data_IF_628598876939
#
_entry.id   IF_628598876939
#
_cell.length_a   1.000
_cell.length_b   1.000
_cell.length_c   1.000
_cell.angle_alpha   90.00
_cell.angle_beta   90.00
_cell.angle_gamma   90.00
#
_symmetry.space_group_name_H-M   'P 1'
#
loop_
_entity.id
_entity.type
_entity.pdbx_description
1 polymer ?
#
# COMPACT_ATOMS: atom_id res chain seq x y z
N UNK A 1 -2.62 -15.15 -17.52
CA UNK A 1 -3.27 -16.09 -16.55
C UNK A 1 -1.82 -15.91 -15.28
N UNK A 2 -2.23 -15.15 -14.95
CA UNK A 2 -0.59 -14.53 -13.94
C UNK A 2 -1.56 -13.70 -12.66
N UNK A 3 -2.56 -13.15 -12.41
CA UNK A 3 -3.23 -12.63 -11.53
C UNK A 3 -3.43 -13.51 -10.32
N UNK A 4 -3.71 -14.96 -10.66
CA UNK A 4 -4.41 -16.10 -9.55
C UNK A 4 -3.43 -16.52 -8.77
N UNK A 5 -1.75 -16.55 -9.07
CA UNK A 5 -1.12 -16.84 -8.52
C UNK A 5 -0.55 -15.80 -7.41
N UNK A 6 -0.76 -14.48 -7.54
CA UNK A 6 -0.57 -13.26 -7.10
C UNK A 6 -1.43 -13.36 -5.73
N UNK A 7 -2.98 -13.27 -6.28
CA UNK A 7 -3.98 -13.37 -5.35
C UNK A 7 -3.98 -15.29 -4.12
N UNK A 8 -3.25 -16.20 -4.73
CA UNK A 8 -2.99 -16.68 -3.69
C UNK A 8 -2.13 -16.52 -3.04
N UNK A 9 -1.38 -16.62 -2.69
CA UNK A 9 0.07 -15.90 -1.92
C UNK A 9 -0.05 -14.72 -1.65
N UNK A 10 -0.83 -13.81 -1.79
CA UNK A 10 -1.93 -12.63 -0.75
C UNK A 10 -2.51 -13.63 0.58
N UNK A 11 -3.34 -14.17 -0.32
CA UNK A 11 -4.00 -14.93 0.51
C UNK A 11 -3.32 -16.03 1.71
N UNK A 12 -2.45 -16.23 1.70
CA UNK A 12 -1.58 -17.07 2.53
C UNK A 12 -0.30 -16.26 3.49
N UNK A 13 -0.59 -14.80 2.87
CA UNK A 13 0.60 -14.24 3.89
C UNK A 13 -0.86 -13.40 4.56
N UNK A 14 -1.90 -13.01 4.24
CA UNK A 14 -2.71 -12.88 4.94
C UNK A 14 -3.55 -14.31 6.69
N UNK A 15 -3.51 -14.97 5.73
CA UNK A 15 -3.58 -16.12 6.78
C UNK A 15 -2.86 -16.77 8.05
N UNK A 16 -1.67 -16.38 7.41
CA UNK A 16 -0.37 -16.77 8.23
C UNK A 16 -0.21 -15.06 9.28
N UNK A 17 -0.63 -14.66 8.95
CA UNK A 17 -0.71 -12.85 9.51
C UNK A 17 -1.56 -13.35 10.72
N UNK A 18 -2.88 -13.68 10.04
CA UNK A 18 -4.08 -14.11 11.38
C UNK A 18 -4.07 -15.33 12.13
N UNK A 19 -3.06 -16.28 11.85
CA UNK A 19 -2.89 -17.34 12.45
C UNK A 19 -2.01 -16.75 13.83
N UNK A 20 -1.17 -15.70 13.79
CA UNK A 20 -0.45 -14.99 14.16
C UNK A 20 -0.71 -13.77 15.42
N UNK A 21 -2.06 -13.82 14.98
CA UNK A 21 -2.48 -12.28 15.52
C UNK A 21 -2.47 -11.18 15.40
N UNK A 22 -1.57 -10.92 14.29
CA UNK A 22 -1.35 -9.27 13.52
C UNK A 22 -2.44 -8.77 12.64
N UNK A 23 -2.15 -7.57 13.61
CA UNK A 23 -3.30 -6.73 13.17
C UNK A 23 -3.30 -6.27 11.22
N UNK A 24 -3.54 -6.82 10.93
CA UNK A 24 -3.71 -6.86 9.09
C UNK A 24 -4.53 -6.28 8.38
N UNK A 25 -5.77 -6.03 9.91
CA UNK A 25 -7.00 -4.91 8.99
C UNK A 25 -6.77 -3.61 9.02
N UNK A 26 -6.30 -2.84 7.96
CA UNK A 26 -6.44 -1.55 8.15
C UNK A 26 -5.59 -1.31 6.62
N UNK A 27 -5.52 0.09 6.43
CA UNK A 27 -4.13 0.52 5.57
C UNK A 27 -3.00 0.08 5.41
N UNK A 28 -2.60 -0.54 4.43
CA UNK A 28 -1.22 -0.32 4.39
C UNK A 28 0.18 0.00 3.75
N UNK A 29 0.98 0.92 3.50
CA UNK A 29 1.54 1.88 2.67
C UNK A 29 3.09 1.26 2.13
N UNK A 30 3.09 0.55 1.41
CA UNK A 30 4.71 0.05 0.53
C UNK A 30 5.31 1.18 0.28
N UNK A 31 6.44 1.74 0.79
CA UNK A 31 6.94 2.68 0.35
C UNK A 31 8.33 2.47 -0.43
N UNK A 32 8.76 2.45 -1.89
CA UNK A 32 10.06 2.53 -2.41
C UNK A 32 10.73 3.47 -2.40
N UNK A 33 12.04 3.86 -2.51
CA UNK A 33 12.93 4.95 -2.50
C UNK A 33 13.50 4.63 -4.20
N UNK A 34 12.95 4.29 -5.09
CA UNK A 34 12.96 4.55 -6.44
C UNK A 34 12.32 5.17 -7.01
N UNK A 35 12.38 6.46 -7.64
CA UNK A 35 11.41 7.26 -8.34
C UNK A 35 11.07 7.13 -9.32
N UNK A 36 11.42 5.78 -9.98
CA UNK A 36 9.97 4.77 -11.03
C UNK A 36 9.44 3.85 -10.66
N UNK A 37 9.27 3.55 -9.45
CA UNK A 37 8.65 2.70 -8.56
C UNK A 37 7.67 3.02 -7.93
N UNK A 38 6.73 2.75 -7.90
CA UNK A 38 4.66 2.93 -7.35
C UNK A 38 4.88 2.98 -5.78
N UNK A 39 4.51 3.93 -5.00
CA UNK A 39 4.05 3.29 -3.92
C UNK A 39 2.77 2.49 -3.93
N UNK A 40 2.82 1.10 -2.75
CA UNK A 40 1.56 0.43 -3.18
C UNK A 40 1.11 0.82 -1.79
N UNK A 41 -0.02 0.86 -1.93
CA UNK A 41 -1.77 0.99 -0.64
C UNK A 41 -1.87 -0.06 -1.14
N UNK A 42 -2.43 -1.07 0.05
CA UNK A 42 -3.60 -2.41 0.44
C UNK A 42 -4.42 -1.66 1.66
N UNK A 43 -5.44 -1.78 1.16
CA UNK A 43 -6.55 -1.70 2.35
C UNK A 43 -6.87 -3.00 2.59
N UNK A 44 -7.07 -3.67 3.67
CA UNK A 44 -7.53 -4.86 3.93
C UNK A 44 -8.74 -4.57 5.33
N UNK A 45 -9.82 -5.10 4.38
CA UNK A 45 -11.31 -5.00 5.64
C UNK A 45 -11.01 -6.79 5.41
N UNK A 46 -11.71 -7.09 6.78
CA UNK A 46 -12.32 -8.00 6.93
C UNK A 46 -14.28 -8.08 7.73
N UNK A 47 -14.68 -8.90 6.73
CA UNK A 47 -15.90 -9.11 6.89
C UNK A 47 -16.39 -9.34 8.18
N UNK A 48 -15.70 -9.81 9.13
CA UNK A 48 -16.21 -10.29 10.49
C UNK A 48 -15.86 -8.49 11.18
N UNK A 49 -16.82 -8.33 12.03
CA UNK A 49 -16.42 -6.63 13.10
C UNK A 49 -15.43 -6.83 14.12
N UNK A 50 -15.21 -8.25 14.87
CA UNK A 50 -14.64 -8.77 15.65
C UNK A 50 -13.36 -8.54 15.54
N UNK A 51 -12.49 -8.80 14.29
CA UNK A 51 -11.42 -8.79 13.17
C UNK A 51 -10.40 -6.88 13.67
N UNK A 52 -11.38 -6.16 13.61
CA UNK A 52 -10.91 -5.07 14.21
C UNK A 52 -10.39 -4.51 15.20
N UNK A 53 -11.34 -5.07 16.35
CA UNK A 53 -11.17 -5.32 17.59
C UNK A 53 -10.04 -6.26 18.14
N UNK A 54 -9.62 -7.48 17.79
CA UNK A 54 -8.58 -8.06 17.89
C UNK A 54 -6.60 -8.03 18.34
N UNK A 55 -6.91 -6.36 17.99
CA UNK A 55 -4.88 -6.47 17.75
C UNK A 55 -5.05 -5.16 17.95
N UNK A 56 -4.35 -4.96 19.80
CA UNK A 56 -3.33 -3.86 20.11
C UNK A 56 -2.59 -4.50 21.66
N UNK A 57 -2.34 -5.89 21.70
CA UNK A 57 -1.31 -5.70 22.25
C UNK A 57 -0.05 -5.02 21.63
N UNK A 58 0.25 -4.38 22.44
CA UNK A 58 1.80 -2.92 21.79
C UNK A 58 2.81 -3.35 22.23
N UNK A 59 2.70 -5.02 22.42
CA UNK A 59 4.28 -5.74 22.45
C UNK A 59 5.36 -5.40 21.43
N UNK A 60 6.89 -5.44 21.78
CA UNK A 60 7.40 -5.43 20.94
C UNK A 60 7.49 -6.62 19.84
N UNK A 61 6.73 -7.92 19.88
CA UNK A 61 6.87 -9.08 19.75
C UNK A 61 5.63 -8.83 18.52
N UNK A 62 4.45 -7.86 18.93
CA UNK A 62 3.22 -7.83 17.81
C UNK A 62 4.35 -7.00 16.44
N UNK A 63 4.80 -5.85 17.54
CA UNK A 63 5.28 -4.86 15.86
C UNK A 63 5.85 -5.65 15.50
N UNK A 64 7.08 -6.55 15.86
CA UNK A 64 7.98 -7.36 15.04
C UNK A 64 7.40 -8.41 13.82
N UNK A 65 5.78 -8.74 14.13
CA UNK A 65 5.18 -10.00 13.66
C UNK A 65 4.36 -8.75 12.17
N UNK A 66 4.36 -7.70 12.85
CA UNK A 66 3.45 -6.91 11.97
C UNK A 66 4.83 -5.86 10.80
N UNK A 67 5.83 -6.18 10.82
CA UNK A 67 6.83 -5.87 9.87
C UNK A 67 7.33 -7.21 9.33
N UNK A 68 7.21 -7.82 10.00
CA UNK A 68 7.31 -8.96 8.85
C UNK A 68 6.11 -9.41 7.61
N UNK A 69 4.95 -9.23 8.03
CA UNK A 69 3.76 -8.85 7.34
C UNK A 69 3.85 -7.99 6.64
N UNK A 70 4.52 -7.21 6.69
CA UNK A 70 4.35 -5.60 5.67
C UNK A 70 5.80 -6.26 4.74
N UNK A 71 6.80 -6.51 5.15
CA UNK A 71 7.95 -7.32 4.41
C UNK A 71 7.37 -8.13 3.63
N UNK A 72 6.60 -9.02 4.04
CA UNK A 72 6.56 -9.91 2.80
C UNK A 72 5.29 -9.42 1.78
N UNK A 73 4.44 -8.59 2.25
CA UNK A 73 3.34 -8.17 1.04
C UNK A 73 3.85 -6.95 0.29
N UNK A 74 5.24 -6.44 0.71
CA UNK A 74 6.06 -5.34 -0.04
C UNK A 74 6.71 -6.63 -1.46
N UNK A 75 7.27 -7.66 -0.69
CA UNK A 75 7.87 -8.05 -1.70
C UNK A 75 7.54 -9.29 -3.02
N UNK A 76 6.16 -9.69 -2.38
CA UNK A 76 5.31 -10.16 -2.99
C UNK A 76 4.72 -9.27 -4.40
N UNK A 77 4.25 -7.99 -3.79
CA UNK A 77 3.40 -6.93 -4.84
C UNK A 77 4.42 -6.43 -5.85
N UNK A 78 5.99 -6.27 -5.31
CA UNK A 78 6.75 -5.73 -5.86
C UNK A 78 7.30 -6.25 -6.81
N UNK A 79 7.53 -7.87 -6.78
CA UNK A 79 7.90 -8.38 -7.89
C UNK A 79 7.08 -8.96 -8.53
N UNK A 80 5.53 -9.08 -8.18
CA UNK A 80 4.47 -9.08 -9.04
C UNK A 80 4.76 -7.95 -9.84
N UNK A 81 4.36 -6.74 -9.67
CA UNK A 81 5.01 -5.42 -10.21
C UNK A 81 5.59 -5.26 -11.32
N UNK A 82 6.91 -6.12 -11.20
CA UNK A 82 8.39 -5.82 -11.50
C UNK A 82 7.89 -6.66 -13.08
N UNK A 83 7.33 -8.35 -12.39
CA UNK A 83 6.53 -9.23 -13.89
C UNK A 83 5.55 -8.54 -14.22
N UNK A 84 5.21 -7.84 -14.41
CA UNK A 84 3.90 -7.12 -14.99
C UNK A 84 2.32 -7.99 -14.41
N UNK A 85 2.35 -8.82 -13.63
CA UNK A 85 1.80 -9.42 -13.05
C UNK A 85 0.50 -9.00 -12.99
N UNK A 86 0.51 -7.76 -12.13
CA UNK A 86 0.11 -6.24 -11.78
C UNK A 86 -0.61 -5.77 -12.58
N UNK A 87 -0.56 -6.03 -13.89
CA UNK A 87 -0.82 -5.26 -14.96
C UNK A 87 -2.53 -4.31 -14.81
N UNK A 88 -3.39 -4.75 -14.21
CA UNK A 88 -4.65 -3.96 -13.90
C UNK A 88 -4.79 -4.22 -12.47
N UNK A 89 -4.44 -3.29 -11.73
CA UNK A 89 -4.04 -3.57 -10.25
C UNK A 89 -4.78 -2.83 -9.21
N UNK A 90 -5.73 -2.38 -9.73
CA UNK A 90 -7.01 -1.08 -9.34
C UNK A 90 -8.60 -2.14 -9.08
N UNK A 91 -8.22 -2.93 -8.27
CA UNK A 91 -9.20 -3.61 -8.08
C UNK A 91 -9.47 -4.17 -6.49
N UNK A 92 -10.30 -4.66 -5.95
CA UNK A 92 -10.84 -5.28 -5.06
C UNK A 92 -10.61 -6.78 -5.15
N UNK A 93 -9.80 -7.60 -4.46
CA UNK A 93 -9.72 -8.97 -4.42
C UNK A 93 -10.47 -9.68 -3.47
N UNK A 94 -11.33 -10.15 -3.09
CA UNK A 94 -11.97 -11.06 -2.43
C UNK A 94 -11.05 -12.63 -1.81
N UNK A 95 -10.80 -12.90 -0.67
CA UNK A 95 -9.91 -13.78 -0.09
C UNK A 95 -10.75 -14.55 0.45
N UNK A 96 -11.48 -15.67 -0.26
CA UNK A 96 -12.36 -16.50 0.78
C UNK A 96 -11.95 -18.01 1.28
N UNK A 97 -11.64 -18.33 2.51
CA UNK A 97 -11.36 -19.47 3.08
C UNK A 97 -12.38 -20.47 3.06
N UNK A 98 -11.89 -21.55 3.33
CA UNK A 98 -13.26 -23.05 3.53
C UNK A 98 -13.45 -23.55 4.98
N UNK A 99 -12.90 -22.42 5.51
CA UNK A 99 -12.81 -22.75 7.10
C UNK A 99 -13.43 -21.79 7.99
N UNK A 100 -14.54 -22.27 8.73
CA UNK A 100 -15.82 -21.08 9.40
C UNK A 100 -15.13 -20.45 10.42
N UNK A 101 -14.03 -20.61 11.25
CA UNK A 101 -13.58 -19.61 11.63
C UNK A 101 -12.14 -18.48 11.06
N UNK A 102 -12.45 -18.87 9.91
CA UNK A 102 -11.57 -17.86 9.25
C UNK A 102 -12.47 -17.01 8.75
N UNK A 103 -12.34 -15.50 8.54
CA UNK A 103 -12.93 -14.52 8.29
C UNK A 103 -12.52 -14.74 6.88
N UNK A 104 -13.52 -13.98 6.15
CA UNK A 104 -13.55 -13.63 4.60
C UNK A 104 -12.91 -11.86 4.96
N UNK A 105 -12.14 -11.63 3.58
CA UNK A 105 -11.30 -10.50 3.36
C UNK A 105 -11.70 -9.60 1.90
N UNK A 106 -11.76 -8.61 2.03
CA UNK A 106 -11.31 -7.70 0.82
C UNK A 106 -10.35 -6.92 0.92
N UNK A 107 -9.24 -7.27 -0.39
CA UNK A 107 -7.90 -6.61 -0.08
C UNK A 107 -8.24 -5.72 -1.79
N UNK A 108 -8.02 -4.54 -1.19
CA UNK A 108 -8.02 -3.20 -2.19
C UNK A 108 -6.53 -3.07 -2.42
N UNK A 109 -6.15 -2.98 -3.79
CA UNK A 109 -4.65 -2.56 -4.36
C UNK A 109 -4.88 -1.49 -4.63
N UNK A 110 -3.95 -0.41 -4.49
CA UNK A 110 -3.79 0.98 -5.29
C UNK A 110 -2.46 1.19 -5.66
N UNK A 111 -1.79 1.51 -6.73
CA UNK A 111 -0.43 2.39 -7.04
C UNK A 111 -0.67 3.78 -7.17
N UNK A 112 0.72 4.15 -6.19
CA UNK A 112 0.50 5.82 -6.20
C UNK A 112 2.02 6.15 -6.80
N UNK A 113 2.42 6.58 -7.47
CA UNK A 113 3.45 7.55 -7.86
C UNK A 113 4.12 8.03 -6.70
N UNK A 114 4.92 8.06 -6.34
CA UNK A 114 5.57 9.09 -5.47
C UNK A 114 5.82 10.10 -6.83
N UNK A 115 4.79 11.43 -6.55
CA UNK A 115 5.28 12.64 -7.51
C UNK A 115 6.46 13.14 -7.12
N UNK A 116 7.66 12.36 -7.37
CA UNK A 116 8.92 12.64 -7.85
C UNK A 116 8.68 14.38 -7.94
N UNK A 117 9.49 15.00 -7.05
CA UNK A 117 9.33 16.11 -6.49
C UNK A 117 8.83 17.20 -7.46
N UNK A 118 7.27 17.64 -7.94
CA UNK A 118 7.52 18.67 -9.13
C UNK A 118 8.35 19.48 -8.86
N UNK A 119 9.31 19.89 -9.84
CA UNK A 119 10.07 20.86 -9.77
C UNK A 119 8.98 21.98 -10.26
N UNK A 120 9.24 22.47 -9.25
CA UNK A 120 8.48 24.33 -9.57
C UNK A 120 10.19 24.50 -10.72
N UNK A 121 9.20 24.55 -11.68
CA UNK A 121 10.20 25.44 -12.76
C UNK A 121 9.71 26.96 -12.18
N UNK A 122 10.29 27.30 -11.24
CA UNK A 122 10.59 28.58 -11.19
C UNK A 122 10.47 29.52 -12.29
N UNK A 123 9.45 29.96 -12.63
CA UNK A 123 9.23 30.92 -13.76
C UNK A 123 10.60 31.79 -13.63
N UNK A 124 11.32 32.16 -14.63
CA UNK A 124 12.18 33.14 -14.88
C UNK A 124 11.63 34.38 -14.06
N UNK A 125 12.49 34.95 -13.35
CA UNK A 125 12.31 35.85 -12.14
C UNK A 125 12.45 37.14 -13.22
N UNK A 126 11.18 37.67 -13.61
CA UNK A 126 10.82 38.85 -14.38
C UNK A 126 11.08 39.95 -13.30
N UNK A 127 12.72 40.37 -13.48
CA UNK A 127 12.91 41.88 -13.02
C UNK A 127 11.78 42.77 -13.52
N UNK A 128 11.27 43.42 -12.70
CA UNK A 128 10.73 44.91 -13.04
C UNK A 128 12.06 45.51 -12.80
N UNK A 129 12.58 46.03 -13.66
CA UNK A 129 14.00 47.29 -13.58
C UNK A 129 12.94 48.33 -14.42
N UNK A 130 13.34 49.63 -14.18
CA UNK A 130 12.85 50.94 -14.91
C UNK A 130 11.44 50.92 -14.17
N UNK A 131 11.64 52.19 -13.07
CA UNK A 131 11.99 53.52 -13.23
C UNK A 131 11.29 54.42 -14.02
N UNK A 132 10.86 55.34 -12.56
CA UNK A 132 10.33 56.97 -12.96
C UNK A 132 8.81 57.04 -13.98
N UNK A 133 7.69 57.78 -12.63
CA UNK A 133 7.01 59.29 -13.42
C UNK A 133 7.40 59.85 -12.41
N UNK A 134 7.41 61.41 -12.90
CA UNK A 134 7.74 62.33 -12.44
C UNK A 134 6.60 63.32 -12.50
N UNK A 135 5.66 64.59 -12.26
CA UNK A 135 5.04 65.58 -12.11
C UNK A 135 3.26 65.14 -12.35
N UNK A 136 2.75 65.61 -11.58
CA UNK A 136 1.76 66.79 -11.46
C UNK A 136 1.53 67.00 -10.00
#
# INVERSE_FOLDING_TARGET
MYDEDVRGDLGLIVLEAFAHDVPVVGLHVLTHQDPGVPDIAVDIRSDDPEAHDRTHDGSEAAARRLEAFETALQDLLLTAYAEDELADPVGVWRLEFPSPHVPDWSVEISFRMSDGGSSERSAPERRKRHATARDS
#
